data_IF_770024552916
#
_entry.id   IF_770024552916
#
_cell.length_a   1.000
_cell.length_b   1.000
_cell.length_c   1.000
_cell.angle_alpha   90.00
_cell.angle_beta   90.00
_cell.angle_gamma   90.00
#
_symmetry.space_group_name_H-M   'P 1'
#
loop_
_entity.id
_entity.type
_entity.pdbx_description
1 polymer ?
#
# COMPACT_ATOMS: atom_id res chain seq x y z
N UNK A 1 -8.59 -3.47 20.62
CA UNK A 1 -8.35 -4.12 19.38
C UNK A 1 -9.47 -3.64 18.54
N UNK A 2 -9.75 -3.29 17.60
CA UNK A 2 -10.49 -2.96 16.46
C UNK A 2 -11.28 -4.24 15.68
N UNK A 3 -12.31 -4.29 15.76
CA UNK A 3 -12.58 -5.64 15.13
C UNK A 3 -13.22 -5.07 13.74
N UNK A 4 -12.19 -5.49 12.66
CA UNK A 4 -12.51 -5.61 11.08
C UNK A 4 -13.96 -5.97 10.63
N UNK A 5 -14.74 -5.35 10.18
CA UNK A 5 -16.33 -6.22 9.50
C UNK A 5 -15.86 -7.36 9.16
N UNK A 6 -16.67 -8.71 9.23
CA UNK A 6 -16.88 -9.95 8.26
C UNK A 6 -16.09 -10.02 6.85
N UNK A 7 -15.57 -10.93 6.58
CA UNK A 7 -14.86 -10.34 5.38
C UNK A 7 -13.57 -9.70 4.92
N UNK A 8 -13.64 -8.65 6.31
CA UNK A 8 -12.46 -7.69 6.01
C UNK A 8 -11.23 -8.57 6.96
N UNK A 9 -9.52 -8.88 6.10
CA UNK A 9 -9.13 -9.16 6.96
C UNK A 9 -7.38 -8.47 7.07
N UNK A 10 -6.76 -7.93 7.74
CA UNK A 10 -6.01 -6.58 7.78
C UNK A 10 -4.99 -7.08 9.06
N UNK A 11 -3.90 -6.54 8.86
CA UNK A 11 -2.78 -6.39 9.79
C UNK A 11 -2.17 -4.92 9.53
N UNK A 12 -1.98 -4.31 10.87
CA UNK A 12 -1.27 -3.48 10.67
C UNK A 12 0.12 -3.40 11.64
N UNK A 13 0.92 -3.08 11.42
CA UNK A 13 2.11 -2.88 11.69
C UNK A 13 1.66 -1.80 13.40
N UNK A 14 2.66 -2.31 14.09
CA UNK A 14 3.68 -1.55 15.44
C UNK A 14 3.36 0.11 15.35
N UNK A 15 3.27 0.86 15.62
CA UNK A 15 3.42 2.69 15.66
C UNK A 15 4.89 2.26 15.23
N UNK A 16 5.39 3.00 14.73
CA UNK A 16 6.83 3.69 14.36
C UNK A 16 7.11 5.27 14.42
N UNK A 17 8.23 5.52 14.20
CA UNK A 17 8.87 6.59 13.88
C UNK A 17 9.16 7.42 12.86
N UNK A 18 8.86 8.31 12.18
CA UNK A 18 9.07 9.37 10.79
C UNK A 18 10.50 8.63 10.55
N UNK A 19 10.60 8.40 9.58
CA UNK A 19 12.00 8.15 9.11
C UNK A 19 12.37 7.73 7.53
N UNK A 20 13.60 7.62 6.51
CA UNK A 20 13.61 7.25 5.59
C UNK A 20 13.64 5.89 5.43
N UNK A 21 13.02 5.47 4.90
CA UNK A 21 12.49 3.94 4.25
C UNK A 21 12.06 4.08 3.56
N UNK A 22 12.43 2.63 2.53
CA UNK A 22 11.86 1.43 1.89
C UNK A 22 10.84 0.40 1.55
N UNK A 23 9.80 0.93 1.77
CA UNK A 23 8.55 -0.25 1.56
C UNK A 23 8.41 -1.23 0.14
N UNK A 24 8.94 -2.38 0.10
CA UNK A 24 8.83 -3.03 -1.18
C UNK A 24 8.26 -4.53 -1.27
N UNK A 25 7.24 -4.78 -2.10
CA UNK A 25 6.60 -5.95 -2.04
C UNK A 25 6.09 -6.36 -3.14
N UNK A 26 5.12 -7.43 -3.26
CA UNK A 26 4.55 -8.10 -4.60
C UNK A 26 3.02 -8.40 -4.03
N UNK A 27 2.23 -7.79 -5.26
CA UNK A 27 0.75 -8.04 -4.96
C UNK A 27 0.86 -9.58 -6.18
N UNK A 28 0.44 -10.62 -5.23
CA UNK A 28 -0.23 -12.05 -6.44
C UNK A 28 -1.02 -11.53 -7.54
N UNK A 29 -1.12 -11.36 -8.85
CA UNK A 29 -2.27 -11.71 -9.53
C UNK A 29 -2.14 -13.07 -9.87
N UNK A 30 -3.16 -13.80 -8.99
CA UNK A 30 -3.99 -14.88 -9.08
C UNK A 30 -4.90 -14.69 -9.68
N UNK A 31 -5.16 -16.08 -10.93
CA UNK A 31 -6.33 -16.15 -11.77
C UNK A 31 -8.18 -15.75 -10.14
N UNK A 32 -7.42 -16.54 -8.76
CA UNK A 32 -8.02 -16.61 -7.81
C UNK A 32 -8.76 -15.18 -6.87
N UNK A 33 -7.76 -13.86 -7.49
CA UNK A 33 -8.20 -12.57 -7.13
C UNK A 33 -9.41 -12.15 -7.69
N UNK A 34 -10.24 -13.35 -8.57
CA UNK A 34 -11.45 -12.77 -9.42
C UNK A 34 -12.57 -12.13 -8.46
N UNK A 35 -12.35 -11.06 -7.32
CA UNK A 35 -13.35 -10.06 -6.63
C UNK A 35 -13.08 -9.81 -5.33
N UNK A 36 -11.34 -9.81 -5.17
CA UNK A 36 -10.69 -9.05 -4.00
C UNK A 36 -10.01 -7.96 -4.31
N UNK A 37 -10.57 -7.10 -3.08
CA UNK A 37 -9.30 -5.87 -2.90
C UNK A 37 -8.13 -5.94 -2.14
N UNK A 38 -7.01 -5.74 -2.14
CA UNK A 38 -5.96 -5.80 -1.42
C UNK A 38 -5.79 -3.92 -1.22
N UNK A 39 -5.62 -3.73 0.19
CA UNK A 39 -5.41 -2.37 0.19
C UNK A 39 -3.72 -2.35 1.32
N UNK A 40 -2.80 -1.51 0.95
CA UNK A 40 -1.61 -0.85 1.60
C UNK A 40 -1.99 0.35 1.65
N UNK A 41 -2.29 0.31 2.79
CA UNK A 41 -1.64 2.16 3.46
C UNK A 41 -1.19 2.32 4.72
N UNK A 42 0.03 3.46 4.12
CA UNK A 42 0.68 4.43 4.57
C UNK A 42 0.26 5.04 5.43
N UNK A 43 0.24 5.20 6.81
CA UNK A 43 -0.72 6.72 7.87
C UNK A 43 0.29 7.22 8.68
N UNK A 44 0.11 8.31 8.54
CA UNK A 44 0.40 9.49 9.11
C UNK A 44 -0.17 10.26 10.03
N UNK A 45 -0.22 11.24 11.71
CA UNK A 45 -1.14 11.96 11.98
C UNK A 45 -1.95 12.94 11.54
N UNK A 46 -1.23 13.12 10.06
CA UNK A 46 -2.75 13.76 9.44
C UNK A 46 -3.24 13.67 8.15
N UNK A 47 -2.35 11.99 8.00
CA UNK A 47 -2.67 11.91 6.31
C UNK A 47 -2.45 10.81 6.32
N UNK A 48 -3.61 9.39 5.28
CA UNK A 48 -3.47 8.48 5.43
C UNK A 48 -2.97 8.19 3.87
N UNK A 49 -2.07 7.70 3.03
CA UNK A 49 -1.97 7.44 1.57
C UNK A 49 -2.18 5.73 1.49
N UNK A 50 -3.22 5.00 0.66
CA UNK A 50 -3.96 4.12 0.02
C UNK A 50 -3.97 3.43 -1.01
N UNK A 51 -3.11 2.59 -1.36
CA UNK A 51 -3.36 1.47 -2.64
C UNK A 51 -4.15 0.55 -2.62
N UNK A 52 -5.08 0.83 -3.26
CA UNK A 52 -6.30 -0.17 -3.64
C UNK A 52 -6.09 -0.77 -5.02
N UNK A 53 -5.38 -1.94 -4.63
CA UNK A 53 -5.41 -3.17 -5.60
C UNK A 53 -6.48 -3.78 -6.30
N UNK A 54 -6.87 -4.37 -7.02
CA UNK A 54 -8.28 -4.80 -7.88
C UNK A 54 -7.85 -5.64 -8.94
N UNK A 55 -8.20 -6.39 -9.53
CA UNK A 55 -8.17 -7.49 -10.26
C UNK A 55 -7.60 -6.58 -12.04
N UNK A 56 -7.93 -5.62 -11.85
CA UNK A 56 -7.95 -4.56 -13.57
C UNK A 56 -7.08 -3.51 -13.38
N UNK A 57 -7.17 -3.33 -12.23
CA UNK A 57 -6.45 -1.59 -11.73
C UNK A 57 -5.78 -1.53 -10.43
N UNK A 58 -5.19 -0.53 -10.24
CA UNK A 58 -5.11 0.28 -8.89
C UNK A 58 -5.38 1.36 -9.02
N UNK A 59 -6.02 1.46 -7.65
CA UNK A 59 -6.48 2.84 -7.48
C UNK A 59 -5.76 3.56 -5.87
N UNK A 60 -5.18 5.01 -6.40
CA UNK A 60 -4.29 5.55 -5.02
C UNK A 60 -5.33 6.79 -4.52
N UNK A 61 -5.69 6.75 -3.04
CA UNK A 61 -6.73 7.67 -2.28
C UNK A 61 -5.72 8.00 -1.06
N UNK A 62 -6.04 9.42 -1.13
CA UNK A 62 -5.21 10.36 -0.04
C UNK A 62 -6.33 10.36 0.79
N UNK A 63 -6.16 10.52 1.95
CA UNK A 63 -7.22 10.78 3.38
C UNK A 63 -6.30 12.07 4.19
N UNK A 64 -7.17 12.53 4.85
CA UNK A 64 -8.62 13.07 4.60
C UNK A 64 -8.98 13.61 3.12
N UNK A 65 -10.52 12.64 2.35
CA UNK A 65 -10.35 12.73 1.35
C UNK A 65 -11.48 13.67 0.80
N UNK A 66 -11.30 14.03 -0.14
CA UNK A 66 -12.47 14.89 -0.79
C UNK A 66 -13.49 14.12 -1.13
N UNK A 67 -14.14 13.52 -1.85
CA UNK A 67 -14.56 12.01 -2.44
C UNK A 67 -14.19 11.68 -3.58
N UNK A 68 -12.84 11.70 -4.06
CA UNK A 68 -11.95 11.53 -5.20
C UNK A 68 -10.37 10.74 -5.17
N UNK A 69 -10.26 9.60 -5.91
CA UNK A 69 -9.16 8.74 -5.85
C UNK A 69 -7.94 10.13 -6.09
N UNK A 70 -6.82 10.17 -5.93
CA UNK A 70 -5.90 10.57 -6.50
C UNK A 70 -5.49 10.54 -7.91
N UNK A 71 -5.56 9.43 -8.30
CA UNK A 71 -5.18 8.84 -9.71
C UNK A 71 -5.57 6.97 -9.70
N UNK A 72 -5.81 6.58 -10.72
CA UNK A 72 -6.21 4.84 -11.33
C UNK A 72 -5.71 4.43 -12.26
N UNK A 73 -5.42 3.31 -12.54
CA UNK A 73 -4.26 3.25 -13.45
C UNK A 73 -5.11 1.76 -13.40
N UNK A 74 -4.93 1.50 -14.99
CA UNK A 74 -5.22 0.09 -15.36
C UNK A 74 -4.10 -0.90 -16.38
N UNK A 75 -4.28 -1.92 -15.39
CA UNK A 75 -3.15 -2.93 -16.13
C UNK A 75 -3.05 -3.37 -17.00
N UNK A 76 -2.26 -3.25 -18.15
CA UNK A 76 -2.61 -4.34 -19.49
C UNK A 76 -2.80 -5.89 -19.31
N UNK A 77 -3.44 -6.36 -20.05
CA UNK A 77 -3.84 -7.68 -20.10
C UNK A 77 -2.74 -8.89 -20.62
N UNK A 78 -1.62 -8.03 -21.12
CA UNK A 78 -0.50 -8.88 -21.40
C UNK A 78 0.36 -9.43 -20.66
N UNK A 79 0.55 -8.47 -19.65
CA UNK A 79 1.58 -8.61 -18.51
C UNK A 79 0.89 -10.07 -17.46
N UNK A 80 1.51 -11.10 -17.98
CA UNK A 80 1.65 -12.12 -17.48
C UNK A 80 2.75 -12.20 -16.38
N UNK A 81 2.62 -11.97 -15.55
CA UNK A 81 3.02 -11.44 -14.06
C UNK A 81 2.71 -11.90 -12.56
N UNK A 82 4.04 -12.62 -12.44
CA UNK A 82 3.38 -13.92 -10.95
C UNK A 82 3.47 -12.54 -9.80
N UNK A 83 2.70 -11.17 -10.10
CA UNK A 83 2.45 -10.16 -9.26
C UNK A 83 2.86 -9.01 -9.58
N UNK A 84 1.72 -7.79 -9.53
CA UNK A 84 2.00 -6.65 -9.35
C UNK A 84 3.30 -5.98 -8.32
N UNK A 85 4.52 -5.91 -8.53
CA UNK A 85 5.76 -4.90 -7.05
C UNK A 85 5.20 -4.06 -7.33
N UNK A 86 5.27 -3.00 -5.57
CA UNK A 86 5.07 -1.91 -5.26
C UNK A 86 6.03 -1.57 -4.79
N UNK A 87 6.13 -0.25 -4.55
CA UNK A 87 7.22 0.36 -3.90
C UNK A 87 6.72 1.81 -3.06
N UNK A 88 7.45 1.78 -1.81
CA UNK A 88 6.83 3.37 -0.93
C UNK A 88 8.45 3.87 -0.44
N UNK A 89 8.53 5.25 -0.63
CA UNK A 89 9.81 5.63 -0.21
C UNK A 89 9.74 6.89 0.22
N UNK A 90 9.77 6.89 1.35
CA UNK A 90 10.01 8.05 2.02
C UNK A 90 11.35 9.20 2.33
N UNK A 91 11.26 9.57 2.43
CA UNK A 91 12.80 11.23 2.66
C UNK A 91 12.16 12.36 3.69
N UNK A 92 12.77 11.75 4.99
CA UNK A 92 12.55 13.46 6.01
C UNK A 92 13.10 14.35 5.51
N UNK A 93 14.18 14.61 4.90
CA UNK A 93 14.70 15.73 4.89
C UNK A 93 14.03 16.48 3.85
N UNK A 94 13.92 16.06 2.37
CA UNK A 94 12.68 16.51 1.96
C UNK A 94 11.58 16.81 2.23
N UNK A 95 11.11 16.04 3.02
CA UNK A 95 9.23 15.65 3.86
C UNK A 95 8.27 15.12 2.16
N UNK A 96 8.97 14.02 1.45
CA UNK A 96 8.09 13.70 0.34
C UNK A 96 7.97 12.56 0.62
N UNK A 97 7.01 12.04 -0.03
CA UNK A 97 6.34 10.22 0.03
C UNK A 97 6.46 9.86 -1.54
N UNK A 98 7.15 8.91 -1.97
CA UNK A 98 6.94 8.50 -3.40
C UNK A 98 6.09 7.05 -3.44
N UNK A 99 5.58 6.66 -4.58
CA UNK A 99 5.41 5.85 -4.82
C UNK A 99 5.26 4.96 -5.93
N UNK A 100 5.88 3.82 -6.18
CA UNK A 100 6.10 3.30 -7.38
C UNK A 100 5.46 1.88 -7.58
N UNK A 101 4.82 1.53 -9.09
CA UNK A 101 4.48 0.73 -9.44
C UNK A 101 5.37 -0.29 -10.82
N UNK A 102 5.97 -1.38 -10.55
CA UNK A 102 7.39 -1.58 -10.52
C UNK A 102 8.53 -0.59 -10.82
N UNK A 103 8.80 0.15 -11.66
CA UNK A 103 9.36 1.43 -11.94
C UNK A 103 9.13 2.54 -11.83
N UNK A 104 7.94 2.41 -12.38
CA UNK A 104 6.80 3.84 -12.73
C UNK A 104 6.76 4.37 -11.87
N UNK A 105 7.49 5.91 -11.27
CA UNK A 105 6.35 6.54 -10.33
C UNK A 105 5.16 6.68 -10.69
N UNK A 106 4.44 6.56 -9.70
CA UNK A 106 2.85 6.76 -9.68
C UNK A 106 2.08 8.02 -8.76
N UNK A 107 3.51 7.94 -8.03
CA UNK A 107 2.68 9.54 -6.74
C UNK A 107 3.88 9.94 -5.84
N UNK A 108 3.87 11.23 -6.17
CA UNK A 108 5.14 11.93 -5.15
C UNK A 108 4.21 13.07 -4.68
N UNK A 109 3.91 13.00 -3.03
CA UNK A 109 3.16 13.95 -2.47
C UNK A 109 4.43 14.36 -1.34
N UNK A 110 3.73 15.67 -1.02
CA UNK A 110 4.64 16.56 0.22
C UNK A 110 3.74 15.54 1.91
N UNK A 111 4.65 15.03 2.75
CA UNK A 111 4.00 14.59 3.90
C UNK A 111 4.54 15.24 5.25
N UNK A 112 4.03 15.20 6.05
CA UNK A 112 3.87 15.47 7.78
C UNK A 112 5.20 14.19 8.02
N UNK A 113 5.97 14.97 8.47
CA UNK A 113 7.50 14.05 9.73
C UNK A 113 6.97 13.72 11.08
N UNK A 114 5.70 14.61 11.35
CA UNK A 114 5.45 14.24 12.99
C UNK A 114 4.35 13.09 13.51
N UNK A 115 4.68 12.87 14.53
CA UNK A 115 3.88 12.08 15.52
C UNK A 115 4.50 10.54 15.07
N UNK A 116 3.38 9.67 15.05
CA UNK A 116 3.90 8.46 14.67
C UNK A 116 3.13 8.12 13.53
N UNK A 117 4.17 6.84 12.76
CA UNK A 117 3.32 5.83 11.15
C UNK A 117 2.74 4.95 11.71
N UNK A 118 2.07 4.14 10.25
CA UNK A 118 1.90 2.98 10.60
C UNK A 118 2.04 2.60 9.11
N UNK A 119 1.95 1.31 8.65
CA UNK A 119 1.76 0.90 7.37
C UNK A 119 0.38 -0.44 7.95
N UNK A 120 -0.60 -0.20 7.20
CA UNK A 120 -1.70 -1.63 7.24
C UNK A 120 -1.70 -2.06 6.03
N UNK A 121 -1.97 -3.39 5.89
CA UNK A 121 -2.29 -4.11 4.87
C UNK A 121 -4.03 -4.80 5.16
N UNK A 122 -4.85 -4.15 4.17
CA UNK A 122 -6.21 -4.67 4.77
C UNK A 122 -6.31 -5.82 3.09
N UNK A 123 -7.56 -6.61 3.71
CA UNK A 123 -7.95 -7.48 2.16
C UNK A 123 -9.49 -7.27 2.38
N UNK A 124 -9.87 -7.27 1.17
CA UNK A 124 -11.75 -7.56 1.61
C UNK A 124 -11.74 -8.76 0.29
N UNK A 125 -12.46 -9.75 0.73
CA UNK A 125 -12.88 -10.73 0.17
C UNK A 125 -12.74 -12.11 0.98
N UNK A 126 -13.91 -12.78 0.76
CA UNK A 126 -13.83 -14.80 1.03
C UNK A 126 -12.71 -15.18 1.28
N UNK A 127 -11.84 -14.55 -0.02
CA UNK A 127 -10.66 -15.57 -0.30
C UNK A 127 -9.60 -15.44 0.29
N UNK A 128 -9.47 -14.29 0.74
CA UNK A 128 -8.37 -13.79 1.44
C UNK A 128 -8.11 -14.70 2.79
N UNK A 129 -8.76 -15.43 3.36
CA UNK A 129 -9.01 -16.11 4.72
C UNK A 129 -8.13 -17.51 4.75
N UNK A 130 -7.66 -17.73 3.58
CA UNK A 130 -6.85 -18.82 3.52
C UNK A 130 -5.47 -18.77 2.71
N UNK A 131 -5.25 -17.17 1.90
CA UNK A 131 -3.88 -17.23 1.48
C UNK A 131 -2.94 -16.01 1.91
N UNK A 132 -1.79 -15.81 1.96
CA UNK A 132 -1.14 -14.11 1.94
C UNK A 132 -1.36 -13.45 0.85
N UNK A 133 -2.43 -12.29 1.16
CA UNK A 133 -2.54 -11.33 0.39
C UNK A 133 -1.21 -10.44 -0.17
N UNK A 134 -0.13 -11.05 -0.01
CA UNK A 134 1.17 -10.11 -0.22
C UNK A 134 2.54 -11.53 -0.28
N UNK A 135 3.45 -10.78 -1.20
CA UNK A 135 4.72 -11.92 -1.11
C UNK A 135 5.70 -10.90 -1.45
N UNK A 136 7.06 -11.38 -0.81
CA UNK A 136 8.51 -10.54 -0.59
C UNK A 136 8.01 -9.29 0.27
N UNK A 137 7.43 -8.91 1.72
CA UNK A 137 7.33 -8.06 1.73
C UNK A 137 8.67 -7.27 2.18
N UNK A 138 9.23 -6.10 2.14
CA UNK A 138 10.60 -6.18 2.75
C UNK A 138 10.54 -4.35 3.42
N UNK A 139 10.83 -4.26 4.52
CA UNK A 139 10.93 -2.74 4.76
C UNK A 139 12.61 -2.32 5.18
N UNK A 140 12.85 -1.61 4.32
CA UNK A 140 14.51 -0.71 4.73
C UNK A 140 14.49 0.27 5.18
N UNK A 141 15.00 0.62 6.44
CA UNK A 141 14.89 1.43 7.05
C UNK A 141 16.78 2.01 6.41
N UNK A 142 16.40 3.00 6.43
CA UNK A 142 18.36 3.52 5.58
C UNK A 142 18.98 4.59 6.45
N UNK A 143 18.63 4.47 8.22
CA UNK A 143 19.05 5.32 9.00
C UNK A 143 19.74 4.52 10.11
N UNK A 144 19.37 3.00 10.44
CA UNK A 144 19.70 2.30 10.90
C UNK A 144 21.10 1.55 10.75
N UNK A 145 22.02 1.94 11.02
CA UNK A 145 23.49 1.04 10.83
C UNK A 145 23.42 0.76 12.49
#
# INVERSE_FOLDING_TARGET
VSSLSPGRYGVFSAPFVPENMEVEGIIPVTSESDSGIVAISFHTSKKTISLEYEKERLSVYSFPSNGDNVGTYRFRKEDKEDGRPFRIVTDMKEKTIRLYLGYSKVLEDTFDVSGVWRISILTRGEKFSKRSPLRNLKIEYKGYK
#
